data_IF_430027024149
#
_entry.id   IF_430027024149
#
_cell.length_a   1.000
_cell.length_b   1.000
_cell.length_c   1.000
_cell.angle_alpha   90.00
_cell.angle_beta   90.00
_cell.angle_gamma   90.00
#
_symmetry.space_group_name_H-M   'P 1'
#
loop_
_entity.id
_entity.type
_entity.pdbx_description
1 polymer ?
#
# COMPACT_ATOMS: atom_id res chain seq x y z
N UNK A 1 -6.88 -29.03 -13.54
CA UNK A 1 -6.81 -27.49 -13.56
C UNK A 1 -6.27 -26.82 -15.14
N UNK A 2 -6.99 -26.37 -15.58
CA UNK A 2 -5.85 -25.93 -17.09
C UNK A 2 -5.35 -24.42 -16.60
N UNK A 3 -4.02 -24.46 -16.50
CA UNK A 3 -4.01 -22.67 -16.04
C UNK A 3 -3.81 -22.03 -17.24
N UNK A 4 -3.74 -22.93 -18.62
CA UNK A 4 -3.83 -21.72 -19.90
C UNK A 4 -4.86 -21.19 -19.75
N UNK A 5 -6.05 -21.85 -19.59
CA UNK A 5 -7.56 -21.38 -19.82
C UNK A 5 -7.65 -20.31 -18.51
N UNK A 6 -7.11 -20.72 -17.35
CA UNK A 6 -7.42 -19.89 -16.14
C UNK A 6 -6.05 -18.35 -16.41
N UNK A 7 -5.02 -18.75 -17.23
CA UNK A 7 -4.31 -17.56 -17.43
C UNK A 7 -4.94 -16.36 -18.40
N UNK A 8 -5.71 -17.42 -19.31
CA UNK A 8 -6.30 -16.24 -20.56
C UNK A 8 -7.76 -15.54 -19.88
N UNK A 9 -8.72 -16.19 -18.96
CA UNK A 9 -9.49 -15.92 -18.21
C UNK A 9 -9.45 -14.42 -17.62
N UNK A 10 -8.21 -14.77 -16.61
CA UNK A 10 -7.78 -13.46 -15.74
C UNK A 10 -7.33 -12.27 -16.68
N UNK A 11 -6.50 -12.44 -18.03
CA UNK A 11 -6.24 -11.70 -18.90
C UNK A 11 -7.04 -10.65 -19.78
N UNK A 12 -8.16 -11.50 -19.69
CA UNK A 12 -9.64 -11.01 -20.37
C UNK A 12 -10.36 -10.26 -19.01
N UNK A 13 -10.61 -10.69 -18.21
CA UNK A 13 -11.30 -9.90 -17.31
C UNK A 13 -10.56 -8.55 -16.46
N UNK A 14 -9.37 -8.73 -16.71
CA UNK A 14 -8.42 -7.30 -16.59
C UNK A 14 -8.49 -5.74 -17.65
N UNK A 15 -8.63 -6.78 -18.57
CA UNK A 15 -8.91 -6.17 -19.92
C UNK A 15 -10.52 -5.41 -19.69
N UNK A 16 -10.99 -5.68 -19.60
CA UNK A 16 -12.23 -5.36 -19.53
C UNK A 16 -12.58 -4.72 -18.24
N UNK A 17 -11.98 -4.73 -16.98
CA UNK A 17 -11.82 -3.94 -15.84
C UNK A 17 -11.01 -2.53 -16.21
N UNK A 18 -10.16 -2.78 -16.87
CA UNK A 18 -9.50 -1.14 -17.82
C UNK A 18 -10.56 -0.54 -18.38
N UNK A 19 -10.82 -0.90 -19.10
CA UNK A 19 -12.19 -0.63 -20.03
C UNK A 19 -13.09 0.04 -19.47
N UNK A 20 -13.87 -0.68 -18.04
CA UNK A 20 -15.06 0.04 -17.04
C UNK A 20 -13.79 0.97 -15.96
N UNK A 21 -13.29 1.08 -15.29
CA UNK A 21 -12.71 2.27 -15.25
C UNK A 21 -12.70 3.23 -16.04
N UNK A 22 -12.50 3.29 -17.51
CA UNK A 22 -12.64 4.77 -18.02
C UNK A 22 -13.92 5.37 -18.06
N UNK A 23 -14.99 4.71 -18.00
CA UNK A 23 -15.85 5.55 -17.56
C UNK A 23 -17.14 5.10 -16.13
N UNK A 24 -16.60 4.46 -15.83
CA UNK A 24 -17.14 4.28 -14.32
C UNK A 24 -16.57 5.17 -13.41
N UNK A 25 -18.03 6.21 -12.91
CA UNK A 25 -17.85 6.88 -11.62
C UNK A 25 -17.68 6.95 -10.46
N UNK A 26 -18.34 5.39 -10.32
CA UNK A 26 -18.45 5.16 -8.75
C UNK A 26 -17.68 4.06 -8.35
N UNK A 27 -17.52 3.88 -7.40
CA UNK A 27 -16.18 2.97 -7.03
C UNK A 27 -17.26 1.74 -6.64
N UNK A 28 -18.16 1.71 -5.90
CA UNK A 28 -19.30 0.32 -5.96
C UNK A 28 -19.89 0.37 -6.93
N UNK A 29 -20.25 -0.75 -7.80
CA UNK A 29 -21.03 -1.30 -8.82
C UNK A 29 -22.66 -1.02 -8.34
N UNK A 30 -23.33 -1.33 -9.64
CA UNK A 30 -25.09 -1.38 -8.92
C UNK A 30 -25.20 -2.09 -8.28
N UNK A 31 -26.12 -2.02 -7.17
CA UNK A 31 -26.32 -3.37 -6.72
C UNK A 31 -25.28 -3.53 -4.96
N UNK A 32 -24.33 -3.31 -5.20
CA UNK A 32 -23.43 -4.42 -4.14
C UNK A 32 -23.58 -3.50 -2.73
N UNK A 33 -24.08 -2.13 -2.89
CA UNK A 33 -24.17 -1.26 -0.91
C UNK A 33 -25.91 -2.11 -0.80
N UNK A 34 -26.43 -2.03 -1.50
CA UNK A 34 -27.84 -2.99 -1.22
C UNK A 34 -27.71 -4.58 -1.05
N UNK A 35 -26.92 -5.14 -1.59
CA UNK A 35 -26.82 -6.34 -1.16
C UNK A 35 -25.80 -6.33 -0.55
N UNK A 36 -24.92 -5.42 0.33
CA UNK A 36 -24.13 -5.69 1.83
C UNK A 36 -25.70 -5.47 2.59
N UNK A 37 -26.44 -4.18 2.53
CA UNK A 37 -26.88 -3.95 3.67
C UNK A 37 -27.85 -5.15 3.84
N UNK A 38 -28.35 -5.97 2.75
CA UNK A 38 -29.13 -7.06 3.04
C UNK A 38 -28.55 -8.13 4.15
N UNK A 39 -27.44 -8.03 3.78
CA UNK A 39 -26.68 -9.50 4.80
C UNK A 39 -26.26 -9.03 6.03
N UNK A 40 -26.51 -9.88 6.91
CA UNK A 40 -25.60 -10.66 8.33
C UNK A 40 -24.33 -9.81 8.22
N UNK A 41 -23.66 -10.13 7.39
CA UNK A 41 -22.13 -9.77 7.94
C UNK A 41 -21.19 -9.77 6.09
N UNK A 42 -20.28 -9.06 5.76
CA UNK A 42 -20.51 -9.15 4.60
C UNK A 42 -18.77 -9.42 4.63
N UNK A 43 -17.88 -10.34 4.22
CA UNK A 43 -16.68 -10.84 4.10
C UNK A 43 -15.66 -9.94 3.01
N UNK A 44 -14.91 -9.38 3.50
CA UNK A 44 -13.87 -8.23 2.80
C UNK A 44 -13.06 -9.43 2.42
N UNK A 45 -12.69 -9.51 1.77
CA UNK A 45 -11.55 -10.63 0.83
C UNK A 45 -10.67 -10.13 -0.22
N UNK A 46 -10.54 -8.68 -0.16
CA UNK A 46 -9.61 -7.39 -0.82
C UNK A 46 -8.75 -6.98 -0.63
N UNK A 47 -7.92 -6.85 -1.29
CA UNK A 47 -6.21 -6.18 -1.35
C UNK A 47 -5.81 -5.12 -1.58
N UNK A 48 -4.82 -4.16 -0.95
CA UNK A 48 -3.93 -3.72 -1.17
C UNK A 48 -5.21 -1.80 -0.99
N UNK A 49 -5.27 -1.24 -2.36
CA UNK A 49 -5.63 0.16 -2.14
C UNK A 49 -6.85 0.05 -1.99
N UNK A 50 -8.02 1.05 -1.38
CA UNK A 50 -9.19 0.95 -1.05
C UNK A 50 -10.06 -0.22 -0.62
N UNK A 51 -9.16 -1.62 -0.41
CA UNK A 51 -9.54 -2.59 0.19
C UNK A 51 -9.12 -2.62 1.71
N UNK A 52 -7.75 -2.38 2.01
CA UNK A 52 -6.99 -2.46 3.37
C UNK A 52 -7.00 -1.24 3.62
N UNK A 53 -6.83 0.44 3.14
CA UNK A 53 -6.66 1.48 3.16
C UNK A 53 -7.37 2.13 4.39
N UNK A 54 -8.54 1.79 4.74
CA UNK A 54 -9.55 2.24 6.06
C UNK A 54 -11.02 2.28 5.14
N UNK A 55 -10.78 2.76 4.14
CA UNK A 55 -11.71 3.70 3.24
C UNK A 55 -12.92 2.77 2.64
N UNK A 56 -12.87 1.76 2.24
CA UNK A 56 -14.18 1.11 2.34
C UNK A 56 -14.31 0.35 3.78
N UNK A 57 -13.74 0.39 4.85
CA UNK A 57 -13.80 -0.12 6.53
C UNK A 57 -15.04 1.43 6.55
N UNK A 58 -14.24 2.41 6.51
CA UNK A 58 -14.78 3.66 6.89
C UNK A 58 -16.50 4.07 6.15
N UNK A 59 -16.43 3.50 4.89
CA UNK A 59 -18.05 3.70 4.46
C UNK A 59 -18.73 2.46 4.71
N UNK A 60 -18.38 1.62 5.15
CA UNK A 60 -19.61 0.47 5.87
C UNK A 60 -19.73 0.90 7.25
N UNK A 61 -18.89 1.68 7.92
CA UNK A 61 -18.96 1.89 9.18
C UNK A 61 -20.02 2.58 9.22
N UNK A 62 -20.11 3.67 8.08
CA UNK A 62 -21.26 4.97 7.72
C UNK A 62 -22.30 4.70 7.68
N UNK A 63 -22.57 3.40 6.90
CA UNK A 63 -23.63 2.40 6.47
C UNK A 63 -24.42 1.50 7.73
N UNK A 64 -23.80 1.16 8.54
CA UNK A 64 -23.90 0.44 9.37
C UNK A 64 -23.95 -1.25 9.10
N UNK A 65 -23.11 -1.61 7.72
CA UNK A 65 -22.64 -2.71 7.26
C UNK A 65 -21.82 -3.53 8.56
N UNK A 66 -21.85 -4.76 8.94
CA UNK A 66 -21.07 -5.10 9.76
C UNK A 66 -19.96 -5.87 8.41
N UNK A 67 -18.81 -6.18 8.52
CA UNK A 67 -17.70 -6.80 8.11
C UNK A 67 -16.74 -7.46 8.46
N UNK A 68 -15.66 -8.19 7.91
CA UNK A 68 -13.99 -8.97 8.30
C UNK A 68 -13.40 -7.84 8.48
N UNK A 69 -12.66 -8.20 9.40
CA UNK A 69 -11.24 -7.77 9.72
C UNK A 69 -11.24 -5.91 10.52
N UNK A 70 -9.61 -4.90 10.22
CA UNK A 70 -9.76 -3.77 10.77
C UNK A 70 -10.54 -3.14 10.80
N UNK A 71 -10.66 -2.30 11.42
CA UNK A 71 -11.21 -0.88 11.73
C UNK A 71 -10.93 -0.02 10.29
N UNK A 72 -11.52 1.09 10.05
CA UNK A 72 -10.86 2.00 9.28
C UNK A 72 -9.60 2.57 9.55
N UNK A 73 -9.73 3.01 11.04
CA UNK A 73 -8.56 4.02 11.62
C UNK A 73 -7.09 3.01 11.76
N UNK A 74 -7.33 1.93 12.39
CA UNK A 74 -6.24 0.59 12.21
C UNK A 74 -5.69 0.40 10.93
N UNK A 75 -6.93 0.05 9.97
CA UNK A 75 -6.58 0.07 8.46
C UNK A 75 -5.92 0.94 7.76
N UNK A 76 -6.24 2.02 8.26
CA UNK A 76 -5.39 3.10 7.42
C UNK A 76 -4.28 3.59 7.85
N UNK A 77 -3.91 3.50 8.98
CA UNK A 77 -3.16 3.52 9.47
C UNK A 77 -1.44 2.34 9.13
N UNK A 78 -2.23 1.14 9.54
CA UNK A 78 -1.48 0.02 9.34
C UNK A 78 -0.71 -0.28 7.46
N UNK A 79 -1.89 0.45 6.54
CA UNK A 79 -1.30 0.67 5.10
C UNK A 79 -0.62 1.60 4.94
N UNK A 80 0.12 2.68 5.82
CA UNK A 80 1.11 3.94 5.82
C UNK A 80 1.96 3.73 6.79
N UNK A 81 2.89 3.01 6.13
CA UNK A 81 4.53 2.93 6.36
C UNK A 81 5.02 3.80 7.18
N UNK A 82 4.90 4.64 6.82
CA UNK A 82 5.54 6.57 7.43
C UNK A 82 4.87 6.53 8.62
N UNK A 83 3.47 6.59 8.52
CA UNK A 83 2.84 6.61 9.83
C UNK A 83 2.68 5.10 10.52
N UNK A 84 2.77 3.96 10.42
CA UNK A 84 3.18 3.18 11.22
C UNK A 84 4.39 2.61 12.04
N UNK A 85 5.50 3.60 11.10
CA UNK A 85 7.04 3.38 11.68
C UNK A 85 6.81 4.55 12.59
N UNK A 86 6.35 5.55 12.61
CA UNK A 86 6.80 6.71 13.61
C UNK A 86 5.74 6.06 15.09
N UNK A 87 4.51 5.46 14.72
CA UNK A 87 3.86 4.83 15.74
C UNK A 87 4.62 3.87 16.21
N UNK A 88 5.62 3.33 15.74
CA UNK A 88 6.27 2.11 16.57
C UNK A 88 7.00 2.75 17.01
N UNK A 89 8.26 3.45 16.39
CA UNK A 89 9.12 5.03 17.65
C UNK A 89 8.58 4.84 18.65
N UNK A 90 7.14 5.57 18.51
CA UNK A 90 6.48 6.36 19.76
C UNK A 90 6.59 5.48 21.14
N UNK A 91 5.92 4.22 20.63
CA UNK A 91 5.65 3.05 21.52
C UNK A 91 7.10 2.10 21.75
N UNK A 92 8.45 2.71 21.22
CA UNK A 92 9.06 1.79 21.93
C UNK A 92 9.42 0.53 21.08
N UNK A 93 8.88 -0.09 19.90
CA UNK A 93 8.54 -0.93 19.53
C UNK A 93 9.59 -1.41 18.29
N UNK A 94 10.81 -2.17 18.29
CA UNK A 94 11.86 -2.16 17.28
C UNK A 94 11.28 -2.14 15.22
N UNK A 95 11.85 -1.18 15.26
CA UNK A 95 11.69 -1.42 13.46
C UNK A 95 12.94 -0.43 13.10
N UNK A 96 13.68 -0.99 12.19
CA UNK A 96 14.17 -0.59 11.21
C UNK A 96 14.81 1.62 11.37
N UNK A 97 15.56 2.09 11.52
CA UNK A 97 15.67 3.51 11.35
C UNK A 97 15.60 3.47 10.21
N UNK A 98 14.85 4.74 9.90
CA UNK A 98 14.13 5.62 8.57
C UNK A 98 12.69 6.74 9.07
N UNK A 99 12.76 7.29 8.04
CA UNK A 99 12.21 8.49 7.95
C UNK A 99 11.30 8.40 6.47
N UNK A 100 10.12 8.86 6.85
CA UNK A 100 9.21 9.27 5.58
C UNK A 100 9.23 10.68 5.45
N UNK A 101 9.16 10.49 3.72
CA UNK A 101 9.52 12.05 3.08
C UNK A 101 8.80 11.82 1.73
N UNK A 102 8.38 13.39 1.67
CA UNK A 102 7.61 14.08 0.37
C UNK A 102 8.42 13.96 -0.31
N UNK A 103 8.35 13.77 -2.11
CA UNK A 103 8.68 14.14 -3.31
C UNK A 103 9.12 15.77 -2.99
N UNK A 104 8.68 16.99 -2.40
CA UNK A 104 9.49 18.54 -2.39
C UNK A 104 10.11 18.75 -0.98
N UNK A 105 10.33 17.85 -0.32
CA UNK A 105 11.17 17.66 1.21
C UNK A 105 12.15 16.61 0.37
N UNK A 106 12.67 16.27 -1.02
CA UNK A 106 13.36 15.24 -1.27
C UNK A 106 14.87 15.60 -0.66
N UNK A 107 15.58 14.36 -0.22
CA UNK A 107 17.45 14.45 0.27
C UNK A 107 17.43 13.32 -0.88
N UNK A 108 18.71 14.36 -1.45
CA UNK A 108 20.08 13.55 -2.32
C UNK A 108 20.26 12.74 -1.79
N UNK A 109 21.23 12.39 -0.30
CA UNK A 109 22.09 11.37 -0.26
C UNK A 109 21.16 10.43 1.62
N UNK A 110 21.51 9.54 1.51
CA UNK A 110 20.46 8.79 2.89
C UNK A 110 21.41 9.21 4.05
N UNK A 111 22.61 9.91 3.78
CA UNK A 111 23.23 10.91 4.81
C UNK A 111 23.06 12.10 5.42
N UNK A 112 21.58 12.69 4.66
CA UNK A 112 21.13 13.66 5.36
C UNK A 112 20.34 13.30 5.78
N UNK A 113 19.66 11.44 6.05
CA UNK A 113 18.80 11.34 7.36
C UNK A 113 19.24 10.70 7.98
N UNK A 114 20.48 10.54 7.93
CA UNK A 114 21.51 9.90 9.09
C UNK A 114 21.68 8.66 9.29
N UNK A 115 21.76 8.13 7.73
CA UNK A 115 21.75 6.59 7.27
C UNK A 115 23.08 6.55 6.55
N UNK A 116 23.59 5.52 6.75
CA UNK A 116 24.34 4.61 5.90
C UNK A 116 24.12 3.70 4.62
N UNK A 117 24.84 3.14 3.64
CA UNK A 117 23.64 2.50 2.41
C UNK A 117 24.37 0.70 3.12
N UNK A 118 23.64 -0.11 3.14
CA UNK A 118 22.62 -0.04 2.39
C UNK A 118 21.57 0.88 2.48
N UNK A 119 21.00 1.17 1.90
CA UNK A 119 18.89 1.37 2.57
C UNK A 119 18.10 0.77 1.82
N UNK A 120 16.84 0.91 2.35
CA UNK A 120 15.68 0.58 1.45
C UNK A 120 14.60 1.75 0.99
N UNK A 121 14.79 2.38 0.02
CA UNK A 121 13.36 2.88 -0.90
C UNK A 121 12.57 2.37 -0.84
N UNK A 122 11.35 3.13 -0.18
CA UNK A 122 9.73 2.13 -0.51
C UNK A 122 8.72 3.00 -0.57
N UNK A 123 7.54 3.13 -1.46
CA UNK A 123 6.40 3.65 -1.29
C UNK A 123 5.57 3.88 0.22
N UNK A 124 5.26 4.71 0.28
CA UNK A 124 4.41 4.43 2.03
C UNK A 124 2.88 3.54 1.78
N UNK A 125 2.43 3.67 0.85
CA UNK A 125 1.18 3.17 0.80
C UNK A 125 1.00 2.08 -0.06
N UNK A 126 2.07 1.47 -0.82
CA UNK A 126 2.28 0.57 -1.85
C UNK A 126 2.65 -0.86 -1.38
N UNK A 127 1.78 -1.83 -1.83
CA UNK A 127 2.07 -3.26 -1.54
C UNK A 127 2.84 -3.67 -2.50
N UNK A 128 2.58 -5.22 -2.18
CA UNK A 128 3.56 -6.71 -2.81
C UNK A 128 4.77 -6.38 -3.64
N UNK A 129 5.63 -5.60 -3.05
CA UNK A 129 7.18 -5.27 -3.57
C UNK A 129 6.99 -4.23 -4.46
N UNK A 130 6.14 -3.20 -4.62
CA UNK A 130 5.92 -2.41 -6.30
C UNK A 130 6.88 -1.10 -5.35
N UNK A 131 7.75 -0.96 -6.04
CA UNK A 131 8.61 0.39 -5.63
C UNK A 131 9.38 0.42 -4.16
N UNK A 132 9.69 -0.79 -4.65
CA UNK A 132 10.07 -1.41 -3.12
C UNK A 132 12.04 -1.86 -3.80
N UNK A 133 13.37 -0.85 -3.09
CA UNK A 133 14.62 -0.80 -4.01
C UNK A 133 15.49 -1.28 -2.75
N UNK A 134 16.31 -2.01 -2.80
CA UNK A 134 16.98 -2.19 -2.02
C UNK A 134 18.49 -1.56 -2.57
N UNK A 135 18.87 -0.49 -2.44
CA UNK A 135 20.17 -0.09 -2.50
C UNK A 135 21.54 0.50 -2.03
N UNK A 136 22.75 0.26 -2.64
CA UNK A 136 24.32 0.03 -1.85
C UNK A 136 24.95 0.91 -2.12
N UNK A 137 24.46 2.06 -3.36
CA UNK A 137 25.45 3.16 -3.48
C UNK A 137 24.58 4.37 -4.04
N UNK A 138 24.87 5.33 -4.64
CA UNK A 138 24.37 6.79 -4.72
C UNK A 138 23.70 7.09 -5.78
N UNK A 139 24.08 6.04 -6.66
CA UNK A 139 23.79 6.35 -8.61
C UNK A 139 22.03 5.97 -8.10
N UNK A 140 22.36 4.18 -7.69
CA UNK A 140 21.04 3.31 -7.68
C UNK A 140 20.17 4.17 -6.35
N UNK A 141 20.22 4.44 -5.64
CA UNK A 141 19.40 6.24 -4.22
C UNK A 141 18.56 6.85 -5.31
N UNK A 142 19.60 7.91 -6.08
CA UNK A 142 18.85 7.96 -7.34
C UNK A 142 17.88 7.96 -7.97
N UNK A 143 18.12 6.95 -8.62
CA UNK A 143 17.24 6.26 -8.90
C UNK A 143 16.14 5.29 -8.56
N UNK A 144 15.92 4.89 -7.30
CA UNK A 144 15.14 4.10 -6.48
C UNK A 144 14.51 5.47 -6.00
N UNK A 145 14.82 6.97 -5.85
CA UNK A 145 13.53 7.58 -5.22
C UNK A 145 13.10 8.14 -6.36
N UNK A 146 13.53 8.14 -7.66
CA UNK A 146 12.85 8.46 -9.02
C UNK A 146 11.81 7.57 -9.33
N UNK A 147 12.22 6.44 -9.29
CA UNK A 147 11.48 5.03 -9.34
C UNK A 147 10.47 5.23 -8.54
N UNK A 148 9.96 5.53 -6.77
CA UNK A 148 9.30 5.08 -6.26
C UNK A 148 8.39 6.54 -6.11
N UNK A 149 9.03 7.42 -6.57
CA UNK A 149 8.02 9.00 -7.00
C UNK A 149 7.12 8.74 -8.00
N UNK A 150 6.97 8.09 -8.65
CA UNK A 150 6.15 7.55 -10.28
C UNK A 150 5.07 7.20 -9.40
N UNK A 151 4.83 6.22 -8.75
CA UNK A 151 3.78 5.79 -7.45
C UNK A 151 3.21 6.63 -6.48
N UNK A 152 3.70 7.12 -5.91
CA UNK A 152 3.61 8.07 -4.46
C UNK A 152 4.12 9.55 -4.64
N UNK A 153 3.68 10.22 -3.64
CA UNK A 153 4.14 11.43 -3.18
C UNK A 153 4.72 11.63 -2.14
N UNK A 154 5.06 10.50 -1.25
CA UNK A 154 5.65 10.24 -0.23
C UNK A 154 6.75 8.72 -0.28
N UNK A 155 7.34 8.56 0.66
CA UNK A 155 8.05 7.46 0.18
C UNK A 155 8.71 6.75 1.77
N UNK A 156 9.49 6.05 1.78
CA UNK A 156 10.10 5.97 3.38
C UNK A 156 11.44 5.30 2.50
N UNK A 157 12.34 6.23 3.46
CA UNK A 157 13.86 5.44 3.02
C UNK A 157 14.28 5.19 4.68
N UNK A 158 14.55 3.64 4.53
CA UNK A 158 15.01 3.09 5.86
C UNK A 158 16.59 2.33 5.49
N UNK A 159 16.91 2.12 6.60
CA UNK A 159 18.00 1.00 6.93
C UNK A 159 17.96 -0.07 6.54
N UNK A 160 18.85 -0.75 5.51
CA UNK A 160 18.93 -2.65 4.91
C UNK A 160 18.72 -3.00 6.43
N UNK A 161 17.64 -3.90 7.02
CA UNK A 161 18.08 -5.07 7.88
C UNK A 161 18.04 -6.26 7.21
N UNK A 162 19.43 -7.39 7.36
CA UNK A 162 19.73 -8.26 6.81
C UNK A 162 18.58 -10.05 7.92
N UNK A 163 18.16 -10.45 7.18
CA UNK A 163 17.32 -11.62 7.87
C UNK A 163 16.40 -12.18 7.01
N UNK A 164 16.14 -12.74 7.66
CA UNK A 164 14.55 -13.97 7.24
C UNK A 164 13.41 -13.49 7.17
N UNK A 165 12.80 -13.04 6.02
CA UNK A 165 11.04 -12.72 6.21
C UNK A 165 10.11 -13.75 6.18
N UNK A 166 9.24 -13.71 7.48
CA UNK A 166 8.19 -14.44 7.17
C UNK A 166 6.78 -14.26 6.88
#
# INVERSE_FOLDING_TARGET
YDVEKAAAYIRGFNLQMAELKKTRKNFFGPNVIDLCKKADFVFLGLHGANGEDGKLQGAFDLMGIPYTGTGYLSSAMAMDKGVTKAMFQMRGVPTPAGKAMKKKDRVETPQELGMDFPVVVKTCCGGSSIGVYIVDNQEDYTKALDGAFTYENEVVVEEFVEGVEY
#
